data_IF_799787245716
#
_entry.id   IF_799787245716
#
_cell.length_a   1.000
_cell.length_b   1.000
_cell.length_c   1.000
_cell.angle_alpha   90.00
_cell.angle_beta   90.00
_cell.angle_gamma   90.00
#
_symmetry.space_group_name_H-M   'P 1'
#
loop_
_entity.id
_entity.type
_entity.pdbx_description
1 polymer ?
#
# COMPACT_ATOMS: atom_id res chain seq x y z
N UNK A 1 -4.98 7.74 27.88
CA UNK A 1 -4.49 6.47 26.90
C UNK A 1 -4.73 7.24 25.73
N UNK A 2 -3.62 7.50 24.96
CA UNK A 2 -3.55 7.61 23.44
C UNK A 2 -4.60 6.58 23.06
N UNK A 3 -5.20 6.97 21.84
CA UNK A 3 -6.00 5.98 21.00
C UNK A 3 -5.02 5.04 20.32
N UNK A 4 -5.14 3.76 20.23
CA UNK A 4 -4.33 2.76 19.56
C UNK A 4 -3.99 3.37 18.05
N UNK A 5 -4.74 4.05 17.27
CA UNK A 5 -4.41 4.51 15.65
C UNK A 5 -3.30 5.60 15.90
N UNK A 6 -3.41 6.22 16.63
CA UNK A 6 -2.59 7.35 17.14
C UNK A 6 -1.34 7.26 17.81
N UNK A 7 -0.79 5.98 18.31
CA UNK A 7 0.16 5.66 18.86
C UNK A 7 1.68 5.72 17.79
N UNK A 8 3.01 6.29 17.93
CA UNK A 8 3.84 5.65 17.37
C UNK A 8 4.43 4.29 17.63
N UNK A 9 4.36 3.69 15.96
CA UNK A 9 4.26 2.66 16.67
C UNK A 9 2.91 1.45 16.98
N UNK A 10 2.42 0.71 16.06
CA UNK A 10 0.90 -0.04 16.02
C UNK A 10 1.14 -0.63 17.09
N UNK A 11 1.97 -0.88 18.02
CA UNK A 11 2.16 -1.94 19.26
C UNK A 11 1.41 -3.47 19.16
N UNK A 12 1.73 -4.01 17.72
CA UNK A 12 1.19 -4.82 17.38
C UNK A 12 2.11 -5.61 17.00
N UNK A 13 2.25 -7.04 16.51
CA UNK A 13 3.09 -8.06 15.67
C UNK A 13 2.31 -8.41 14.95
N UNK A 14 2.57 -8.20 13.58
CA UNK A 14 2.01 -8.63 12.74
C UNK A 14 2.87 -9.72 11.79
N UNK A 15 2.23 -10.80 10.48
CA UNK A 15 3.15 -12.01 9.91
C UNK A 15 2.44 -11.36 8.31
N UNK A 16 3.85 -11.32 7.28
CA UNK A 16 3.55 -10.72 6.15
C UNK A 16 4.17 -12.05 5.10
N UNK A 17 3.17 -12.21 4.36
CA UNK A 17 3.20 -13.26 3.05
C UNK A 17 3.11 -12.44 1.93
N UNK A 18 3.99 -12.51 0.90
CA UNK A 18 4.06 -12.23 0.00
C UNK A 18 4.81 -13.09 -1.41
N UNK A 19 4.17 -12.90 -2.54
CA UNK A 19 4.17 -13.65 -3.85
C UNK A 19 4.66 -12.41 -4.94
N UNK A 20 5.62 -13.06 -5.79
CA UNK A 20 6.17 -11.95 -6.90
C UNK A 20 6.27 -12.57 -7.63
N UNK A 21 5.95 -12.50 -8.99
CA UNK A 21 5.95 -13.16 -10.20
C UNK A 21 6.27 -11.96 -11.42
N UNK A 22 7.07 -12.39 -12.10
CA UNK A 22 7.45 -12.01 -13.29
C UNK A 22 7.50 -12.58 -14.69
N UNK A 23 7.04 -12.15 -15.97
CA UNK A 23 7.22 -13.03 -16.86
C UNK A 23 7.50 -12.22 -18.08
N UNK A 24 8.05 -12.54 -18.60
CA UNK A 24 8.37 -12.06 -20.23
C UNK A 24 7.56 -12.66 -21.81
N UNK A 25 6.21 -11.86 -21.91
CA UNK A 25 5.37 -11.91 -23.22
C UNK A 25 5.90 -11.84 -24.13
N UNK A 26 6.63 -10.90 -24.42
CA UNK A 26 7.79 -11.12 -25.49
C UNK A 26 8.91 -10.69 -25.34
N UNK A 27 9.93 -11.34 -25.66
CA UNK A 27 11.45 -11.05 -25.72
C UNK A 27 11.86 -9.90 -25.96
N UNK A 28 12.80 -9.11 -24.72
CA UNK A 28 13.04 -7.66 -24.81
C UNK A 28 12.18 -6.50 -24.96
N UNK A 29 11.03 -6.99 -24.91
CA UNK A 29 9.98 -5.63 -25.30
C UNK A 29 9.23 -5.87 -24.07
N UNK A 30 8.31 -6.97 -24.00
CA UNK A 30 6.89 -7.33 -23.06
C UNK A 30 7.10 -7.86 -21.69
N UNK A 31 7.40 -7.68 -20.76
CA UNK A 31 7.34 -7.64 -19.75
C UNK A 31 6.26 -7.60 -18.73
N UNK A 32 5.59 -8.98 -18.03
CA UNK A 32 4.35 -8.68 -17.47
C UNK A 32 5.30 -9.00 -15.87
N UNK A 33 4.52 -8.07 -15.06
CA UNK A 33 4.52 -8.50 -13.14
C UNK A 33 3.54 -8.67 -12.54
N UNK A 34 4.04 -9.41 -11.43
CA UNK A 34 2.27 -9.41 -10.48
C UNK A 34 3.00 -9.69 -8.81
N UNK A 35 2.37 -9.04 -8.24
CA UNK A 35 2.77 -9.03 -6.61
C UNK A 35 1.38 -9.24 -6.08
N UNK A 36 1.42 -9.83 -4.64
CA UNK A 36 0.07 -10.05 -3.82
C UNK A 36 0.80 -10.47 -3.01
N UNK A 37 0.46 -9.71 -1.67
CA UNK A 37 1.01 -10.08 -0.29
C UNK A 37 -0.56 -9.73 0.37
N UNK A 38 -0.25 -10.80 1.30
CA UNK A 38 -1.15 -10.37 3.03
C UNK A 38 -0.68 -10.62 3.64
N UNK A 39 -1.07 -9.44 5.03
CA UNK A 39 -0.70 -9.52 6.21
C UNK A 39 -1.68 -9.34 7.05
N UNK A 40 -1.32 -10.27 7.87
CA UNK A 40 -2.39 -10.44 9.47
C UNK A 40 -1.58 -9.73 10.60
N UNK A 41 -2.19 -8.91 11.21
CA UNK A 41 -1.81 -8.25 12.21
C UNK A 41 -2.79 -9.08 14.03
N UNK A 42 -1.76 -9.81 14.71
CA UNK A 42 -2.35 -10.37 15.87
C UNK A 42 -2.86 -8.88 16.78
N UNK A 43 -3.55 -9.46 17.93
CA UNK A 43 -4.47 -8.73 18.90
C UNK A 43 -2.71 -8.30 19.71
N UNK A 44 -3.47 -7.25 20.36
CA UNK A 44 -2.16 -6.24 21.07
C UNK A 44 -2.77 -6.61 22.58
N UNK A 45 -1.59 -6.25 23.41
CA UNK A 45 -2.16 -6.35 25.31
C UNK A 45 -3.73 -6.09 25.43
N UNK A 46 -3.65 -5.05 25.03
CA UNK A 46 -4.98 -3.97 25.23
C UNK A 46 -6.47 -4.53 24.61
N UNK A 47 -6.00 -5.93 23.74
CA UNK A 47 -7.19 -6.46 23.29
C UNK A 47 -7.42 -5.43 21.96
N UNK A 48 -6.69 -4.68 21.41
CA UNK A 48 -7.13 -4.30 19.54
C UNK A 48 -6.09 -4.95 18.76
N UNK A 49 -6.91 -5.13 17.70
CA UNK A 49 -6.27 -6.05 16.46
C UNK A 49 -6.82 -5.19 15.03
N UNK A 50 -5.70 -4.79 14.86
CA UNK A 50 -5.65 -3.72 12.99
C UNK A 50 -6.44 -5.14 12.49
N UNK A 51 -6.70 -4.34 11.27
CA UNK A 51 -7.74 -5.26 10.40
C UNK A 51 -6.39 -5.66 9.32
N UNK A 52 -6.73 -7.23 8.80
CA UNK A 52 -6.24 -8.01 7.56
C UNK A 52 -5.89 -7.18 6.47
N UNK A 53 -4.77 -6.81 5.85
CA UNK A 53 -4.34 -6.35 4.66
C UNK A 53 -4.16 -6.84 3.73
N UNK A 54 -4.78 -6.87 2.65
CA UNK A 54 -4.75 -7.85 0.83
C UNK A 54 -4.02 -6.87 0.13
N UNK A 55 -2.77 -7.18 -0.62
CA UNK A 55 -2.60 -6.20 -1.80
C UNK A 55 -2.23 -7.05 -3.08
N UNK A 56 -2.65 -6.45 -4.22
CA UNK A 56 -2.99 -6.87 -5.20
C UNK A 56 -1.90 -6.17 -6.39
N UNK A 57 -1.41 -6.42 -6.97
CA UNK A 57 -0.85 -5.56 -8.19
C UNK A 57 -0.56 -6.15 -9.69
N UNK A 58 -0.85 -5.67 -10.49
CA UNK A 58 -0.36 -6.84 -11.73
C UNK A 58 -0.33 -5.28 -12.98
N UNK A 59 0.88 -5.34 -13.28
CA UNK A 59 1.33 -4.35 -14.34
C UNK A 59 2.36 -5.17 -15.67
N UNK A 60 2.46 -4.10 -16.55
CA UNK A 60 3.46 -4.39 -17.73
C UNK A 60 4.19 -3.29 -17.71
N UNK A 61 5.67 -3.39 -18.20
CA UNK A 61 6.46 -3.11 -18.83
C UNK A 61 7.32 -3.09 -20.17
N UNK A 62 6.56 -2.08 -21.06
CA UNK A 62 6.59 -2.31 -22.37
C UNK A 62 8.25 -0.94 -23.08
N UNK A 63 8.62 -2.07 -23.41
CA UNK A 63 10.46 -1.14 -24.08
C UNK A 63 9.69 -0.79 -25.46
N UNK A 64 9.32 0.55 -25.69
CA UNK A 64 9.18 1.20 -27.04
C UNK A 64 10.46 1.47 -28.07
N UNK A 65 11.74 2.13 -27.06
CA UNK A 65 12.31 2.82 -27.67
C UNK A 65 13.60 1.98 -26.99
N UNK A 66 15.18 2.11 -27.14
CA UNK A 66 16.20 1.19 -26.69
C UNK A 66 16.74 2.14 -24.99
N UNK A 67 16.22 3.36 -24.84
CA UNK A 67 15.70 4.46 -24.15
C UNK A 67 15.10 4.82 -23.21
N UNK A 68 13.54 4.07 -23.99
CA UNK A 68 12.33 4.55 -22.87
C UNK A 68 11.47 3.45 -22.90
N UNK A 69 10.88 3.12 -21.83
CA UNK A 69 10.02 1.92 -21.34
C UNK A 69 8.59 2.51 -20.64
N UNK A 70 7.71 2.67 -21.49
CA UNK A 70 6.41 2.38 -20.84
C UNK A 70 5.78 1.85 -19.77
N UNK A 71 4.75 1.91 -18.89
CA UNK A 71 4.75 1.31 -17.62
C UNK A 71 3.19 1.27 -17.42
N UNK A 72 2.67 0.91 -17.33
CA UNK A 72 1.12 0.36 -16.38
C UNK A 72 1.13 -0.90 -15.39
N UNK A 73 0.09 -0.23 -14.35
CA UNK A 73 -0.24 -1.04 -13.53
C UNK A 73 -1.35 -0.86 -12.81
N UNK A 74 -2.40 -1.68 -12.74
CA UNK A 74 -3.47 -1.83 -11.82
C UNK A 74 -3.23 -2.21 -10.05
N UNK A 75 -3.17 -1.11 -9.03
CA UNK A 75 -2.76 -1.94 -7.81
C UNK A 75 -4.38 -1.82 -7.15
N UNK A 76 -4.59 -2.97 -6.35
CA UNK A 76 -5.39 -2.98 -5.58
C UNK A 76 -5.13 -3.36 -4.26
N UNK A 77 -5.60 -2.61 -2.90
CA UNK A 77 -5.76 -2.77 -2.02
C UNK A 77 -6.82 -3.10 -0.81
N UNK A 78 -6.82 -4.09 -0.23
CA UNK A 78 -8.49 -4.34 0.48
C UNK A 78 -7.79 -4.48 2.18
N UNK A 79 -8.30 -3.32 2.89
CA UNK A 79 -7.97 -3.23 4.40
C UNK A 79 -9.23 -4.15 5.13
N UNK A 80 -9.69 -4.92 5.83
CA UNK A 80 -10.71 -5.18 6.63
C UNK A 80 -10.53 -4.34 7.93
N UNK A 81 -12.09 -4.53 8.08
CA UNK A 81 -11.85 -3.32 9.62
C UNK A 81 -11.38 -3.73 11.10
N UNK A 82 -11.13 -2.87 11.60
CA UNK A 82 -10.36 -3.27 12.85
C UNK A 82 -11.19 -3.85 13.81
N UNK A 83 -10.65 -4.91 14.87
CA UNK A 83 -11.34 -5.26 16.25
C UNK A 83 -10.91 -5.09 17.23
N UNK A 84 -12.03 -4.95 17.84
CA UNK A 84 -11.52 -5.07 19.45
C UNK A 84 -12.00 -6.27 20.45
N UNK A 85 -11.47 -6.57 21.62
CA UNK A 85 -11.82 -7.13 22.49
C UNK A 85 -13.27 -7.08 23.17
N UNK A 86 -13.79 -7.96 24.07
CA UNK A 86 -14.86 -7.34 25.23
C UNK A 86 -14.21 -6.82 26.20
N UNK A 87 -12.67 -6.98 26.77
CA UNK A 87 -12.13 -6.62 27.25
C UNK A 87 -11.91 -4.62 27.59
N UNK A 88 -11.43 -4.46 26.23
CA UNK A 88 -11.46 -3.21 25.67
C UNK A 88 -13.23 -2.28 26.06
N UNK A 89 -14.09 -2.95 25.33
CA UNK A 89 -15.34 -2.86 25.87
C UNK A 89 -15.59 -2.30 27.31
N UNK A 90 -15.13 -3.05 28.27
CA UNK A 90 -15.39 -2.82 29.68
C UNK A 90 -14.72 -1.66 29.98
N UNK A 91 -13.40 -1.56 29.16
CA UNK A 91 -12.58 -0.36 29.72
C UNK A 91 -13.62 1.19 29.24
N UNK A 92 -14.05 0.84 28.55
CA UNK A 92 -14.49 2.49 27.46
C UNK A 92 -14.75 3.39 28.98
N UNK A 93 -14.89 4.44 28.75
CA UNK A 93 -15.67 5.55 29.68
C UNK A 93 -17.25 5.33 29.72
N UNK A 94 -17.49 4.73 30.34
CA UNK A 94 -19.29 5.17 30.50
C UNK A 94 -19.77 6.35 31.75
N UNK A 95 -18.56 7.14 31.48
CA UNK A 95 -18.85 8.61 31.92
C UNK A 95 -19.47 9.35 31.55
N UNK A 96 -20.29 10.11 32.23
CA UNK A 96 -21.72 11.56 32.30
C UNK A 96 -20.86 12.77 31.64
N UNK A 97 -20.52 12.43 30.61
CA UNK A 97 -19.77 13.51 30.23
C UNK A 97 -19.30 13.97 28.47
N UNK A 98 -20.34 13.64 27.65
CA UNK A 98 -19.95 13.82 25.84
C UNK A 98 -20.12 12.11 25.67
N UNK A 99 -21.11 11.59 25.85
CA UNK A 99 -21.11 9.52 26.27
C UNK A 99 -21.25 9.88 24.07
N UNK A 100 -20.32 8.44 24.40
CA UNK A 100 -20.52 7.91 22.87
C UNK A 100 -22.47 7.42 23.06
N UNK A 101 -23.33 7.40 21.91
CA UNK A 101 -24.38 7.21 21.64
C UNK A 101 -24.22 5.51 21.84
N UNK A 102 -25.35 5.19 22.80
CA UNK A 102 -25.38 3.63 23.50
C UNK A 102 -25.61 2.75 22.51
N UNK A 103 -26.06 3.56 21.47
CA UNK A 103 -26.21 2.34 20.22
C UNK A 103 -25.49 2.36 19.55
N UNK A 104 -24.08 3.09 19.51
CA UNK A 104 -23.02 2.99 18.62
C UNK A 104 -22.16 2.05 19.46
N UNK A 105 -22.38 1.87 21.05
CA UNK A 105 -21.93 1.04 21.62
C UNK A 105 -22.35 -0.07 21.46
N UNK A 106 -23.19 -0.21 21.51
CA UNK A 106 -23.53 -1.72 21.44
C UNK A 106 -23.52 -2.53 20.29
N UNK A 107 -23.49 -1.72 19.17
CA UNK A 107 -23.36 -1.60 18.02
C UNK A 107 -21.94 -2.40 17.29
N UNK A 108 -20.74 -1.81 18.26
CA UNK A 108 -19.39 -2.05 18.17
C UNK A 108 -19.67 -3.15 19.07
N UNK A 109 -20.32 -3.51 19.89
CA UNK A 109 -20.11 -4.85 21.04
C UNK A 109 -20.54 -5.76 20.01
N UNK A 110 -21.66 -5.73 19.67
CA UNK A 110 -22.43 -7.03 18.90
C UNK A 110 -21.77 -7.40 17.60
N UNK A 111 -20.97 -6.14 17.05
CA UNK A 111 -20.09 -6.77 16.05
C UNK A 111 -18.21 -6.79 15.87
N UNK A 112 -18.02 -6.63 16.82
CA UNK A 112 -16.42 -5.99 17.42
C UNK A 112 -15.73 -5.41 16.65
N UNK A 113 -16.14 -4.90 15.64
CA UNK A 113 -15.65 -4.08 14.51
C UNK A 113 -15.49 -2.70 14.66
N UNK A 114 -14.61 -1.94 14.61
CA UNK A 114 -14.20 -0.54 14.79
C UNK A 114 -15.05 0.09 13.98
N UNK A 115 -16.11 0.86 14.01
CA UNK A 115 -16.50 1.91 12.73
C UNK A 115 -15.84 2.99 11.99
N UNK A 116 -15.73 3.56 10.86
CA UNK A 116 -14.97 4.12 10.14
C UNK A 116 -13.34 3.74 10.13
N UNK A 117 -13.27 2.27 10.20
CA UNK A 117 -11.90 1.49 10.19
C UNK A 117 -11.80 0.44 8.40
N UNK A 118 -11.15 0.09 7.79
CA UNK A 118 -11.24 -0.68 6.88
C UNK A 118 -10.86 -0.16 5.68
N UNK A 119 -10.54 -0.04 4.88
CA UNK A 119 -11.38 0.13 3.45
C UNK A 119 -10.94 -0.32 2.11
N UNK A 120 -11.74 0.05 0.65
CA UNK A 120 -10.83 -0.47 -0.35
C UNK A 120 -10.09 0.64 -1.37
N UNK A 121 -9.28 0.10 -1.96
CA UNK A 121 -8.35 0.97 -2.45
C UNK A 121 -8.33 0.59 -4.08
N UNK A 122 -8.55 0.71 -5.50
CA UNK A 122 -8.40 0.46 -6.84
C UNK A 122 -7.69 1.51 -7.42
N UNK A 123 -6.26 1.28 -7.80
CA UNK A 123 -6.05 2.77 -8.69
C UNK A 123 -4.87 2.33 -10.27
N UNK A 124 -4.97 2.86 -10.95
CA UNK A 124 -4.65 2.74 -12.12
C UNK A 124 -3.18 3.52 -11.69
N UNK A 125 -1.99 3.26 -12.51
CA UNK A 125 -0.38 3.78 -12.28
C UNK A 125 0.60 3.43 -13.60
N UNK A 126 0.28 4.59 -14.92
CA UNK A 126 1.01 5.14 -15.74
C UNK A 126 2.00 5.49 -15.32
N UNK A 127 2.60 5.16 -15.84
CA UNK A 127 4.33 5.74 -15.89
C UNK A 127 5.49 5.41 -17.20
N UNK A 128 6.39 6.23 -16.73
CA UNK A 128 7.61 5.96 -18.24
C UNK A 128 9.60 5.94 -17.38
N UNK A 129 9.84 5.19 -17.62
CA UNK A 129 11.15 5.23 -17.03
C UNK A 129 11.86 5.71 -18.69
N UNK A 130 13.13 6.72 -19.00
CA UNK A 130 14.02 6.89 -19.35
C UNK A 130 15.28 6.71 -19.25
N UNK A 131 16.41 5.78 -19.93
CA UNK A 131 17.06 5.59 -19.77
C UNK A 131 18.38 6.72 -20.03
N UNK A 132 19.04 7.28 -19.64
CA UNK A 132 19.95 9.13 -20.17
C UNK A 132 20.98 8.71 -20.92
N UNK A 133 21.52 6.81 -20.75
CA UNK A 133 22.81 6.48 -21.46
C UNK A 133 22.00 6.65 -22.94
N UNK A 134 21.29 6.82 -23.44
CA UNK A 134 20.41 6.12 -24.61
C UNK A 134 20.31 7.57 -25.01
N UNK A 135 20.57 8.70 -24.29
CA UNK A 135 19.97 9.56 -24.62
C UNK A 135 21.37 10.64 -25.12
N UNK A 136 22.22 10.92 -23.82
CA UNK A 136 23.14 11.35 -23.80
C UNK A 136 25.13 10.65 -23.29
N UNK A 137 25.60 10.70 -24.77
CA UNK A 137 26.36 10.10 -24.31
C UNK A 137 27.78 10.30 -23.45
N UNK A 138 28.02 10.46 -21.89
CA UNK A 138 28.47 11.42 -20.84
C UNK A 138 28.82 9.73 -19.69
N UNK A 139 30.14 9.94 -19.44
CA UNK A 139 30.35 9.18 -18.07
C UNK A 139 29.59 8.95 -16.91
N UNK A 140 29.00 10.22 -16.64
CA UNK A 140 27.15 10.66 -15.50
C UNK A 140 26.04 9.77 -15.83
N UNK A 141 25.83 9.81 -17.30
CA UNK A 141 24.75 9.67 -17.84
C UNK A 141 24.64 7.54 -18.03
N UNK A 142 26.01 7.21 -18.02
CA UNK A 142 25.96 5.40 -18.13
C UNK A 142 25.24 5.02 -16.58
N UNK A 143 24.64 3.99 -17.29
CA UNK A 143 23.85 2.92 -16.75
C UNK A 143 22.66 4.43 -15.33
N UNK A 144 22.57 5.34 -15.90
CA UNK A 144 21.80 6.11 -15.08
C UNK A 144 20.10 6.18 -15.60
N UNK A 145 19.05 6.15 -14.98
CA UNK A 145 17.55 5.81 -15.46
C UNK A 145 16.66 7.16 -14.90
N UNK A 146 16.17 8.04 -15.24
CA UNK A 146 14.64 8.75 -14.81
C UNK A 146 13.88 8.19 -14.70
N UNK A 147 12.39 8.38 -14.11
CA UNK A 147 11.28 6.80 -14.07
C UNK A 147 9.76 8.13 -13.46
N UNK A 148 9.25 7.78 -13.67
CA UNK A 148 8.13 9.47 -13.31
C UNK A 148 6.82 7.97 -13.94
N UNK A 149 6.36 8.04 -12.42
CA UNK A 149 4.67 7.32 -12.49
C UNK A 149 3.63 8.31 -11.54
N UNK A 150 2.46 8.06 -12.08
CA UNK A 150 1.20 8.52 -11.12
C UNK A 150 0.29 7.29 -10.84
N UNK A 151 -0.14 7.44 -9.29
CA UNK A 151 -0.90 6.90 -8.80
C UNK A 151 -2.27 7.64 -8.82
N UNK A 152 -3.24 6.87 -9.86
CA UNK A 152 -4.57 7.58 -10.46
C UNK A 152 -5.77 6.61 -9.64
N UNK A 153 -6.47 7.32 -8.57
CA UNK A 153 -7.72 6.20 -7.98
C UNK A 153 -8.57 6.27 -8.95
N UNK A 154 -9.06 4.89 -9.06
CA UNK A 154 -10.15 4.24 -10.03
C UNK A 154 -11.32 4.44 -8.93
N UNK A 155 -11.30 3.43 -8.02
CA UNK A 155 -12.24 3.10 -7.15
C UNK A 155 -11.73 3.20 -5.61
N UNK A 156 -12.33 4.31 -5.01
CA UNK A 156 -12.19 4.12 -3.43
C UNK A 156 -13.77 4.05 -2.50
N UNK A 157 -13.15 3.29 -1.29
CA UNK A 157 -14.07 3.23 -0.43
C UNK A 157 -13.28 3.10 1.19
N UNK A 158 -13.51 4.23 1.59
CA UNK A 158 -12.10 4.81 2.94
C UNK A 158 -13.34 4.81 4.02
N UNK A 159 -14.14 4.16 4.35
CA UNK A 159 -15.42 4.40 5.12
C UNK A 159 -15.46 5.78 6.29
N UNK A 160 -16.11 6.40 5.07
CA UNK A 160 -15.13 7.98 6.08
C UNK A 160 -13.83 8.77 6.74
N UNK A 161 -13.32 7.04 6.47
CA UNK A 161 -11.75 8.28 6.17
C UNK A 161 -11.26 9.02 5.15
N UNK A 162 -9.75 9.48 5.52
CA UNK A 162 -9.09 10.41 4.32
C UNK A 162 -8.77 9.22 3.58
N UNK A 163 -9.36 9.31 2.58
CA UNK A 163 -9.50 8.68 1.01
C UNK A 163 -8.26 9.43 0.36
N UNK A 164 -6.87 8.31 -0.17
CA UNK A 164 -5.86 8.63 -1.06
C UNK A 164 -6.21 8.95 -2.32
N UNK A 165 -5.34 10.08 -2.34
CA UNK A 165 -5.81 10.77 -3.30
C UNK A 165 -4.90 10.89 -4.81
N UNK A 166 -4.78 11.01 -5.89
CA UNK A 166 -3.61 11.03 -7.11
C UNK A 166 -2.40 11.37 -6.58
N UNK A 167 -0.84 10.44 -6.48
CA UNK A 167 -0.05 10.79 -6.37
C UNK A 167 0.91 11.04 -7.11
N UNK A 168 1.77 11.59 -7.40
CA UNK A 168 2.77 11.53 -8.22
C UNK A 168 4.33 10.97 -7.83
N UNK A 169 4.93 9.77 -8.51
CA UNK A 169 6.38 9.55 -7.77
C UNK A 169 7.32 9.62 -9.23
N UNK A 170 8.31 10.34 -8.75
CA UNK A 170 9.30 10.35 -9.68
C UNK A 170 11.15 9.75 -8.78
N UNK A 171 11.77 9.59 -9.31
CA UNK A 171 12.67 8.83 -9.01
C UNK A 171 14.25 8.88 -10.52
N UNK A 172 15.10 8.99 -9.25
CA UNK A 172 16.43 8.66 -10.37
C UNK A 172 17.29 7.35 -9.87
N UNK A 173 17.51 6.16 -10.47
CA UNK A 173 18.49 5.25 -10.19
C UNK A 173 19.86 4.94 -11.19
N UNK A 174 20.97 4.97 -10.21
CA UNK A 174 22.28 4.74 -11.09
C UNK A 174 22.87 3.50 -10.36
N UNK A 175 23.04 2.37 -11.16
CA UNK A 175 23.90 1.65 -11.60
C UNK A 175 25.47 1.77 -10.99
N UNK A 176 25.98 0.73 -10.49
CA UNK A 176 27.90 1.22 -10.19
C UNK A 176 28.01 -0.07 -10.95
N UNK A 177 29.27 -0.48 -11.61
CA UNK A 177 29.52 -1.72 -11.75
C UNK A 177 30.87 -2.14 -11.08
N UNK A 178 31.18 -2.53 -9.48
CA UNK A 178 32.22 -2.89 -9.51
C UNK A 178 33.55 -4.12 -10.15
N UNK A 179 34.22 -3.37 -11.09
CA UNK A 179 35.10 -4.07 -11.55
C UNK A 179 35.92 -4.79 -10.85
N UNK A 180 35.95 -6.17 -10.66
CA UNK A 180 37.00 -7.24 -9.89
C UNK A 180 38.76 -6.78 -10.53
N UNK A 181 39.22 -5.93 -10.01
CA UNK A 181 40.67 -6.52 -10.39
C UNK A 181 41.35 -7.83 -10.35
#
# INVERSE_FOLDING_TARGET
VMESPTQLGRGNVGLIGSLYQTYELIPHRLNQFSYASYRHTFRNNDGYQFGDEYNLNIGANLVTLPWLVLMGQVNWRYLTHDNISASLEQSAPTGNGGGVDPAVVDALIANRRVPGTGSTYLAFSPGFQVSLEGLIDSPLTRMTSVYFYSQIPIARDSNNNLAQGTSFIFGLTKSFQMVKS
#
